data_IF_353419475742
#
_entry.id   IF_353419475742
#
_cell.length_a   1.000
_cell.length_b   1.000
_cell.length_c   1.000
_cell.angle_alpha   90.00
_cell.angle_beta   90.00
_cell.angle_gamma   90.00
#
_symmetry.space_group_name_H-M   'P 1'
#
loop_
_entity.id
_entity.type
_entity.pdbx_description
1 polymer ?
#
# COMPACT_ATOMS: atom_id res chain seq x y z
N UNK A 1 -4.36 -2.15 10.26
CA UNK A 1 -3.48 -1.95 9.07
C UNK A 1 -3.45 -3.03 7.71
N UNK A 2 -3.28 -1.97 7.00
CA UNK A 2 -3.14 -2.76 5.80
C UNK A 2 -1.40 -3.61 5.43
N UNK A 3 -1.93 -4.82 4.32
CA UNK A 3 -0.12 -4.91 4.20
C UNK A 3 0.43 -4.14 2.84
N UNK A 4 0.07 -3.05 2.63
CA UNK A 4 0.37 -2.28 1.08
C UNK A 4 1.35 -0.85 1.88
N UNK A 5 2.10 -0.28 1.03
CA UNK A 5 3.04 0.84 2.17
C UNK A 5 2.93 1.39 0.80
N UNK A 6 3.12 2.79 1.40
CA UNK A 6 3.05 4.02 0.46
C UNK A 6 4.63 4.67 0.81
N UNK A 7 5.00 5.56 -0.08
CA UNK A 7 6.07 6.22 0.01
C UNK A 7 6.09 7.25 1.26
N UNK A 8 7.24 7.71 1.71
CA UNK A 8 6.97 8.86 2.75
C UNK A 8 7.16 10.06 1.87
N UNK A 9 7.74 10.30 0.63
CA UNK A 9 7.20 11.89 -0.39
C UNK A 9 6.02 11.90 -1.11
N UNK A 10 5.26 10.74 -1.30
CA UNK A 10 3.94 10.92 -2.11
C UNK A 10 3.05 10.79 -0.68
N UNK A 11 2.95 10.62 0.66
CA UNK A 11 2.64 10.99 1.55
C UNK A 11 2.18 12.39 1.99
N UNK A 12 3.79 12.80 2.07
CA UNK A 12 4.18 14.29 2.09
C UNK A 12 3.40 15.27 0.93
N UNK A 13 3.45 14.74 -0.29
CA UNK A 13 2.91 15.97 -1.34
C UNK A 13 1.19 15.70 -1.04
N UNK A 14 0.63 14.54 -0.84
CA UNK A 14 -0.93 14.65 -0.31
C UNK A 14 -1.20 15.96 0.79
N UNK A 15 -0.19 15.83 1.67
CA UNK A 15 -0.54 16.97 2.12
C UNK A 15 -0.34 18.40 2.31
N UNK A 16 1.04 18.72 1.60
CA UNK A 16 1.04 19.65 1.00
C UNK A 16 -0.55 20.65 -0.25
N UNK A 17 -1.12 19.52 -0.71
CA UNK A 17 -2.40 19.31 -1.21
C UNK A 17 -1.39 19.15 -3.09
N UNK A 18 -1.03 18.08 -3.19
CA UNK A 18 -0.54 17.82 -4.48
C UNK A 18 -1.27 16.46 -4.64
N UNK A 19 -2.24 16.15 -5.38
CA UNK A 19 -2.78 15.09 -5.46
C UNK A 19 -4.08 15.54 -6.70
N UNK A 20 -5.14 14.70 -7.33
CA UNK A 20 -6.53 14.71 -7.75
C UNK A 20 -7.42 14.60 -6.29
N UNK A 21 -8.55 15.32 -6.79
CA UNK A 21 -9.91 14.94 -6.21
C UNK A 21 -11.24 14.84 -6.98
N UNK A 22 -11.11 13.39 -7.86
CA UNK A 22 -11.61 12.96 -8.91
C UNK A 22 -12.81 11.98 -8.30
N UNK A 23 -12.72 11.98 -7.23
CA UNK A 23 -13.47 10.39 -6.62
C UNK A 23 -14.28 11.27 -5.25
N UNK A 24 -15.75 10.84 -5.01
CA UNK A 24 -16.23 11.07 -4.09
C UNK A 24 -16.69 9.96 -2.76
N UNK A 25 -17.03 10.25 -1.67
CA UNK A 25 -17.61 8.61 -0.81
C UNK A 25 -19.16 8.84 -0.71
N UNK A 26 -19.86 8.25 -1.26
CA UNK A 26 -21.22 8.58 -1.13
C UNK A 26 -21.67 7.55 0.17
N UNK A 27 -21.29 7.94 1.67
CA UNK A 27 -21.97 7.21 2.66
C UNK A 27 -23.13 6.50 2.84
N UNK A 28 -24.47 6.80 2.30
CA UNK A 28 -25.39 6.45 2.12
C UNK A 28 -25.50 5.32 1.36
N UNK A 29 -25.03 5.38 0.19
CA UNK A 29 -25.03 3.90 -0.35
C UNK A 29 -23.86 2.98 0.29
N UNK A 30 -22.52 3.30 0.11
CA UNK A 30 -21.23 2.92 0.67
C UNK A 30 -20.22 2.39 -0.60
N UNK A 31 -20.18 3.69 -1.46
CA UNK A 31 -20.09 3.24 -3.15
C UNK A 31 -19.09 4.84 -3.19
N UNK A 32 -17.98 4.69 -3.86
CA UNK A 32 -16.77 5.53 -4.69
C UNK A 32 -17.81 6.32 -5.85
N UNK A 33 -18.06 7.60 -5.72
CA UNK A 33 -18.42 8.17 -6.69
C UNK A 33 -17.37 8.99 -7.84
N UNK A 34 -17.60 9.39 -9.20
CA UNK A 34 -17.32 10.38 -9.61
C UNK A 34 -17.77 11.82 -9.34
N UNK A 35 -16.54 13.04 -8.71
CA UNK A 35 -16.52 13.86 -8.78
C UNK A 35 -15.92 14.07 -7.35
N UNK A 36 -15.21 15.55 -6.95
CA UNK A 36 -15.37 15.87 -5.65
C UNK A 36 -15.62 15.87 -4.63
N UNK A 37 -14.65 15.71 -3.64
CA UNK A 37 -15.35 15.76 -1.79
C UNK A 37 -14.69 16.21 -1.17
N UNK A 38 -13.70 16.51 -1.32
CA UNK A 38 -12.29 17.98 -0.62
C UNK A 38 -11.49 16.74 0.07
N UNK A 39 -11.53 15.76 -0.44
CA UNK A 39 -10.58 14.61 -0.06
C UNK A 39 -9.00 14.33 -0.95
N UNK A 40 -8.18 14.60 -1.32
CA UNK A 40 -6.79 14.32 -1.97
C UNK A 40 -6.90 12.73 -2.38
N UNK A 41 -6.68 12.62 -3.52
CA UNK A 41 -6.59 10.83 -4.20
C UNK A 41 -5.41 10.34 -4.15
N UNK A 42 -4.69 9.31 -3.73
CA UNK A 42 -3.45 8.81 -4.12
C UNK A 42 -3.59 7.25 -5.06
N UNK A 43 -2.91 7.27 -6.01
CA UNK A 43 -3.06 5.97 -6.66
C UNK A 43 -1.80 4.96 -6.38
N UNK A 44 -2.18 4.08 -5.18
CA UNK A 44 -1.51 3.15 -4.51
C UNK A 44 -0.93 2.04 -5.87
N UNK A 45 -1.63 1.43 -6.76
CA UNK A 45 -1.36 1.15 -7.91
C UNK A 45 -0.19 1.54 -8.58
N UNK A 46 1.03 0.70 -8.40
CA UNK A 46 2.31 0.86 -9.66
C UNK A 46 1.69 1.17 -11.15
N UNK A 47 0.79 2.35 -11.37
CA UNK A 47 0.91 2.34 -12.73
C UNK A 47 2.05 3.33 -13.07
N UNK A 48 1.96 3.02 -14.27
CA UNK A 48 3.34 3.30 -15.15
C UNK A 48 3.13 5.43 -15.27
N UNK A 49 4.52 5.74 -15.14
CA UNK A 49 4.34 7.26 -15.17
C UNK A 49 3.56 7.88 -16.49
N UNK A 50 3.16 9.28 -16.03
CA UNK A 50 1.90 9.97 -17.51
C UNK A 50 2.68 9.62 -18.81
N UNK A 51 2.11 8.67 -19.66
CA UNK A 51 2.86 8.79 -20.77
C UNK A 51 3.32 6.97 -21.41
N UNK A 52 3.49 6.43 -20.20
CA UNK A 52 3.57 4.87 -20.40
C UNK A 52 2.60 3.48 -20.05
N UNK A 53 1.63 3.69 -20.03
CA UNK A 53 0.42 2.66 -19.59
C UNK A 53 0.90 0.89 -19.85
N UNK A 54 1.37 0.78 -20.34
CA UNK A 54 2.72 -0.61 -20.37
C UNK A 54 3.45 -0.97 -19.29
N UNK A 55 3.42 -0.36 -18.32
CA UNK A 55 4.78 -0.57 -17.30
C UNK A 55 6.32 -1.32 -17.74
N UNK A 56 6.70 -0.79 -18.94
CA UNK A 56 7.92 -0.93 -19.46
C UNK A 56 8.95 0.23 -19.51
N UNK A 57 9.05 0.47 -18.33
CA UNK A 57 9.71 1.77 -17.62
C UNK A 57 11.51 1.35 -17.79
N UNK A 58 12.06 1.47 -19.10
CA UNK A 58 13.21 1.67 -19.53
C UNK A 58 13.61 3.02 -19.09
N UNK A 59 13.95 3.70 -18.50
CA UNK A 59 14.17 5.05 -18.87
C UNK A 59 13.72 5.82 -17.08
N UNK A 60 15.30 6.28 -16.33
CA UNK A 60 15.51 7.34 -15.63
C UNK A 60 14.74 8.11 -14.50
N UNK A 61 13.71 7.47 -14.28
CA UNK A 61 12.48 7.83 -13.30
C UNK A 61 12.09 6.75 -12.55
N UNK A 62 12.79 5.96 -12.12
CA UNK A 62 12.66 4.64 -11.53
C UNK A 62 11.47 4.27 -10.01
N UNK A 63 10.69 4.42 -11.01
CA UNK A 63 9.46 3.60 -10.28
C UNK A 63 9.14 2.67 -10.57
N UNK A 64 10.42 1.74 -10.58
CA UNK A 64 10.44 0.09 -10.61
C UNK A 64 8.92 -0.53 -9.99
N UNK A 65 8.43 -1.15 -10.90
CA UNK A 65 7.45 -2.51 -10.18
C UNK A 65 8.40 -2.98 -8.83
N UNK A 66 7.64 -2.92 -7.53
CA UNK A 66 8.59 -2.77 -6.47
C UNK A 66 8.52 -1.55 -5.42
N UNK A 67 8.37 -0.31 -5.86
CA UNK A 67 8.34 0.99 -4.97
C UNK A 67 6.97 1.49 -4.46
N UNK A 68 6.21 0.81 -4.77
CA UNK A 68 4.32 0.37 -4.54
C UNK A 68 3.84 -1.06 -4.15
N UNK A 69 3.65 -1.47 -2.99
CA UNK A 69 3.65 -3.10 -3.21
C UNK A 69 2.68 -3.50 -1.84
N UNK A 70 2.80 -5.10 -1.92
CA UNK A 70 2.57 -5.43 -0.69
C UNK A 70 3.39 -5.88 0.35
N UNK A 71 3.28 -5.69 1.69
CA UNK A 71 4.39 -6.11 2.58
C UNK A 71 4.22 -7.19 3.74
N UNK A 72 5.13 -7.83 4.14
CA UNK A 72 5.41 -9.08 4.67
C UNK A 72 5.06 -8.53 6.08
N UNK A 73 3.82 -8.34 6.63
CA UNK A 73 3.38 -8.00 8.26
C UNK A 73 3.14 -9.61 8.42
N UNK A 74 4.26 -10.48 8.87
CA UNK A 74 4.05 -11.86 9.09
C UNK A 74 5.21 -12.51 9.19
N UNK A 75 4.42 -13.91 8.53
CA UNK A 75 5.12 -14.90 7.73
C UNK A 75 6.09 -14.44 6.54
N UNK A 76 7.28 -15.04 6.56
CA UNK A 76 8.15 -14.19 5.08
C UNK A 76 7.23 -14.76 3.61
N UNK A 77 6.61 -15.55 4.25
CA UNK A 77 6.07 -16.69 2.72
C UNK A 77 4.18 -15.94 2.32
N UNK A 78 4.61 -14.49 2.02
CA UNK A 78 3.54 -13.56 2.54
C UNK A 78 2.43 -14.39 0.64
N UNK A 79 1.73 -15.18 1.36
CA UNK A 79 0.74 -16.03 0.36
C UNK A 79 -0.23 -14.92 0.13
N UNK A 80 -0.86 -15.26 -1.10
CA UNK A 80 -2.35 -13.96 -1.58
C UNK A 80 -3.55 -14.41 0.02
N UNK A 81 -3.37 -15.55 0.32
CA UNK A 81 -4.66 -16.11 1.47
C UNK A 81 -4.37 -15.47 2.47
N UNK A 82 -2.74 -14.94 2.64
CA UNK A 82 -2.65 -13.63 4.27
C UNK A 82 -2.65 -12.47 3.74
N UNK A 83 -2.68 -11.97 2.49
CA UNK A 83 -2.91 -10.68 2.40
C UNK A 83 -3.97 -10.51 2.24
N UNK A 84 -5.02 -11.17 2.20
CA UNK A 84 -6.72 -10.70 1.71
C UNK A 84 -7.28 -10.95 3.22
N UNK A 85 -6.79 -12.08 3.95
CA UNK A 85 -7.00 -11.95 5.35
C UNK A 85 -6.58 -10.70 5.90
N UNK A 86 -5.77 -10.27 6.40
CA UNK A 86 -5.06 -9.24 6.77
C UNK A 86 -6.10 -7.78 6.26
N UNK A 87 -5.70 -7.48 5.00
CA UNK A 87 -7.11 -6.78 4.43
C UNK A 87 -8.17 -6.62 5.09
N UNK A 88 -8.81 -7.92 5.03
CA UNK A 88 -10.29 -8.36 5.08
C UNK A 88 -10.18 -7.46 6.72
N UNK A 89 -9.42 -8.76 7.86
CA UNK A 89 -9.55 -8.85 9.45
C UNK A 89 -8.35 -8.23 10.22
N UNK A 90 -7.34 -7.23 9.50
CA UNK A 90 -5.90 -6.55 10.26
C UNK A 90 -5.32 -7.68 10.51
N UNK A 91 -3.93 -7.70 11.30
CA UNK A 91 -2.98 -8.25 11.77
C UNK A 91 -3.75 -9.05 12.82
N UNK A 92 -3.12 -10.53 13.17
CA UNK A 92 -3.46 -11.66 14.39
C UNK A 92 -2.32 -11.65 15.05
N UNK A 93 -2.71 -12.56 16.06
CA UNK A 93 -1.56 -13.01 17.39
C UNK A 93 -0.06 -13.80 16.14
N UNK A 94 -0.36 -14.11 15.42
CA UNK A 94 0.71 -14.90 14.52
C UNK A 94 1.54 -14.32 13.75
N UNK A 95 0.57 -12.90 13.05
CA UNK A 95 1.14 -12.20 12.31
C UNK A 95 2.23 -11.46 13.65
N UNK A 96 1.88 -11.39 14.42
CA UNK A 96 2.70 -9.99 14.96
C UNK A 96 3.33 -11.38 16.09
N UNK A 97 3.42 -12.46 16.29
CA UNK A 97 4.53 -13.10 16.99
C UNK A 97 5.66 -13.27 16.23
N UNK A 98 5.93 -12.67 14.80
CA UNK A 98 7.62 -12.54 14.46
C UNK A 98 8.10 -11.37 14.26
N UNK A 99 7.32 -10.51 15.33
CA UNK A 99 7.33 -8.93 15.59
C UNK A 99 7.58 -8.78 17.10
N UNK A 100 8.03 -9.99 17.87
CA UNK A 100 7.56 -10.16 18.79
C UNK A 100 6.81 -9.97 20.41
N UNK A 101 5.20 -9.77 19.14
CA UNK A 101 3.82 -9.54 19.66
C UNK A 101 3.48 -7.99 19.57
N UNK A 102 4.31 -7.58 18.94
CA UNK A 102 3.35 -6.23 18.59
C UNK A 102 4.34 -5.49 17.50
N UNK A 103 4.07 -4.32 16.86
CA UNK A 103 4.48 -3.55 15.91
C UNK A 103 5.32 -2.19 16.57
N UNK A 104 6.03 -2.31 17.16
CA UNK A 104 6.73 -0.96 17.81
C UNK A 104 7.74 -0.17 17.40
N UNK A 105 7.36 1.14 16.98
CA UNK A 105 8.35 1.54 16.05
C UNK A 105 8.76 3.18 16.88
N UNK A 106 8.87 3.16 18.01
CA UNK A 106 9.57 3.26 19.18
C UNK A 106 11.24 3.65 19.29
N UNK A 107 11.50 2.52 18.93
CA UNK A 107 13.05 2.78 18.51
C UNK A 107 13.57 2.43 17.43
N UNK A 108 12.54 2.88 16.50
CA UNK A 108 12.70 3.40 15.19
C UNK A 108 11.99 2.51 13.89
N UNK A 109 11.87 2.89 12.71
CA UNK A 109 11.76 2.22 11.56
C UNK A 109 11.68 0.69 11.68
N UNK A 110 10.74 -0.34 10.93
CA UNK A 110 11.32 -1.64 11.16
C UNK A 110 11.13 -1.95 9.56
N UNK A 111 12.20 -2.75 9.12
CA UNK A 111 12.46 -3.49 8.43
C UNK A 111 11.41 -4.91 7.65
N UNK A 112 10.87 -4.39 6.82
CA UNK A 112 9.83 -5.43 6.22
C UNK A 112 10.35 -5.75 4.98
N UNK A 113 9.82 -7.28 4.79
CA UNK A 113 10.30 -7.68 3.61
C UNK A 113 8.89 -7.29 2.63
N UNK A 114 9.21 -6.91 1.13
CA UNK A 114 8.22 -6.58 0.26
C UNK A 114 8.38 -7.48 -0.98
N UNK A 115 7.02 -7.22 -1.37
CA UNK A 115 6.77 -8.20 -2.47
C UNK A 115 6.56 -7.41 -3.75
N UNK A 116 6.79 -8.15 -5.27
CA UNK A 116 6.59 -6.89 -6.28
C UNK A 116 4.88 -7.08 -6.20
N UNK A 117 4.10 -6.02 -5.93
CA UNK A 117 3.03 -5.34 -6.50
C UNK A 117 1.53 -6.27 -5.79
N UNK A 118 0.17 -4.78 -6.02
CA UNK A 118 -0.59 -4.82 -5.73
C UNK A 118 -1.28 -6.20 -7.01
N UNK A 119 -1.69 -7.28 -6.67
CA UNK A 119 -2.18 -8.05 -7.97
C UNK A 119 -4.16 -7.78 -7.77
N UNK A 120 -3.96 -8.30 -9.14
CA UNK A 120 -5.81 -8.47 -9.12
C UNK A 120 -6.49 -9.87 -8.15
N UNK A 121 -5.33 -10.18 -7.39
CA UNK A 121 -5.58 -11.24 -6.64
C UNK A 121 -6.29 -10.79 -5.29
N UNK A 122 -5.56 -9.54 -5.00
CA UNK A 122 -6.61 -8.98 -3.23
C UNK A 122 -7.71 -8.00 -3.73
N UNK A 123 -8.00 -7.60 -4.93
CA UNK A 123 -8.86 -6.69 -5.86
C UNK A 123 -10.01 -6.81 -4.49
N UNK A 124 -10.94 -8.08 -4.60
CA UNK A 124 -11.72 -8.04 -4.37
C UNK A 124 -12.70 -7.68 -2.24
N UNK A 125 -11.00 -8.03 -1.87
CA UNK A 125 -10.62 -7.63 -0.26
C UNK A 125 -10.53 -6.17 -0.33
N UNK A 126 -9.69 -5.42 -1.22
CA UNK A 126 -9.75 -3.72 -0.79
C UNK A 126 -11.33 -3.31 -1.19
N UNK A 127 -12.41 -3.75 -2.17
CA UNK A 127 -13.54 -3.27 -2.44
C UNK A 127 -14.07 -3.22 -1.36
N UNK A 128 -14.46 -4.77 -0.42
CA UNK A 128 -14.73 -4.86 0.84
C UNK A 128 -14.22 -4.20 2.31
N UNK A 129 -13.63 -3.04 1.49
CA UNK A 129 -13.36 -2.29 3.06
C UNK A 129 -13.59 -0.94 2.60
N UNK A 130 -13.93 -0.93 1.50
CA UNK A 130 -14.34 0.66 1.17
C UNK A 130 -15.13 0.97 2.27
N UNK A 131 -15.37 2.60 2.63
CA UNK A 131 -15.40 3.42 3.36
C UNK A 131 -14.95 2.64 4.68
N UNK A 132 -14.43 2.23 5.00
CA UNK A 132 -13.78 1.69 6.44
C UNK A 132 -12.31 2.42 6.54
N UNK A 133 -12.36 3.28 7.77
CA UNK A 133 -11.42 3.77 7.54
C UNK A 133 -9.74 2.49 8.23
N UNK A 134 -8.74 3.08 7.75
CA UNK A 134 -7.50 1.90 7.86
C UNK A 134 -6.16 2.37 7.55
N UNK A 135 -5.29 1.71 8.56
CA UNK A 135 -3.86 2.45 8.70
C UNK A 135 -2.92 1.94 7.52
N UNK A 136 -2.24 2.84 6.79
CA UNK A 136 -1.34 2.65 5.95
C UNK A 136 0.43 2.55 6.31
N UNK A 137 0.97 1.73 6.42
CA UNK A 137 2.39 1.91 6.38
C UNK A 137 3.43 2.81 5.56
N UNK A 138 3.88 3.63 6.22
CA UNK A 138 4.72 4.68 5.74
C UNK A 138 6.14 4.56 5.18
N UNK A 139 7.15 4.30 4.06
CA UNK A 139 8.38 3.71 4.26
C UNK A 139 9.01 4.86 4.09
N UNK A 140 10.21 4.99 4.34
CA UNK A 140 11.34 6.05 4.13
C UNK A 140 12.36 5.81 2.91
N UNK A 141 12.94 4.65 2.90
CA UNK A 141 13.78 3.41 2.45
C UNK A 141 13.27 2.37 1.50
N UNK A 142 13.84 2.20 0.29
CA UNK A 142 13.31 1.14 -0.27
C UNK A 142 15.21 0.74 -0.25
N UNK A 143 15.30 -0.59 -0.33
CA UNK A 143 16.37 -1.38 -0.91
C UNK A 143 15.61 -2.59 -1.48
N UNK A 144 16.81 -2.93 -2.56
CA UNK A 144 16.65 -3.94 -3.67
C UNK A 144 15.31 -4.39 -4.83
N UNK A 145 15.13 -5.17 -5.09
CA UNK A 145 14.50 -5.14 -6.77
C UNK A 145 13.38 -6.56 -6.17
N UNK A 146 11.74 -6.23 -6.40
CA UNK A 146 11.54 -7.87 -7.00
C UNK A 146 11.42 -8.57 -5.33
N UNK A 147 10.84 -9.86 -5.40
CA UNK A 147 10.84 -10.39 -4.13
C UNK A 147 12.19 -10.35 -3.24
N UNK A 148 13.20 -9.53 -3.01
CA UNK A 148 14.78 -9.45 -2.38
C UNK A 148 14.21 -8.03 -1.87
N UNK A 149 13.06 -6.93 -1.85
CA UNK A 149 12.79 -5.51 -2.21
C UNK A 149 12.71 -5.58 -0.08
N UNK A 150 13.78 -4.34 0.29
CA UNK A 150 13.00 -4.52 1.64
C UNK A 150 12.78 -3.09 1.89
N UNK A 151 11.62 -2.93 2.81
CA UNK A 151 11.36 -1.47 3.15
C UNK A 151 11.77 -0.83 4.79
N UNK A 152 12.03 0.19 5.23
CA UNK A 152 12.38 1.07 6.26
C UNK A 152 11.28 2.05 6.04
#
# INVERSE_FOLDING_TARGET
MLPIALDEPSWNALLEGEGTDDYCYDSCCQHVCEGSDGVLEINIYPEAAPGNPRGNGNGTNQWTPGNRGTIDLGNPNNATPDLERQILYGLNEEDLSYFGGELNFDEGPIEVNGDPGISAAIKDELAAIIGQPRALPLFSEVIGQGNTTYYT
#
